data_IF_225569306975
#
_entry.id   IF_225569306975
#
_cell.length_a   1.000
_cell.length_b   1.000
_cell.length_c   1.000
_cell.angle_alpha   90.00
_cell.angle_beta   90.00
_cell.angle_gamma   90.00
#
_symmetry.space_group_name_H-M   'P 1'
#
loop_
_entity.id
_entity.type
_entity.pdbx_description
1 polymer ?
#
# COMPACT_ATOMS: atom_id res chain seq x y z
N UNK A 1 57.83 47.14 -66.40
CA UNK A 1 56.32 46.64 -66.03
C UNK A 1 55.47 47.94 -65.04
N UNK A 2 55.76 49.15 -66.32
CA UNK A 2 54.98 50.09 -66.09
C UNK A 2 53.94 50.48 -67.00
N UNK A 3 54.13 49.64 -68.23
CA UNK A 3 53.02 49.82 -69.84
C UNK A 3 51.87 49.30 -69.60
N UNK A 4 51.17 48.85 -68.50
CA UNK A 4 49.86 48.96 -68.80
C UNK A 4 48.82 49.43 -67.64
N UNK A 5 49.57 50.04 -66.91
CA UNK A 5 48.56 51.47 -65.96
C UNK A 5 48.45 53.01 -66.95
N UNK A 6 49.21 52.82 -67.75
CA UNK A 6 49.53 54.57 -68.24
C UNK A 6 47.75 54.27 -69.69
N UNK A 7 47.24 52.82 -70.22
CA UNK A 7 46.19 52.79 -70.79
C UNK A 7 44.76 53.38 -70.46
N UNK A 8 44.61 53.05 -68.96
CA UNK A 8 43.61 53.38 -68.29
C UNK A 8 42.82 54.90 -67.88
N UNK A 9 44.28 55.65 -68.37
CA UNK A 9 43.52 57.11 -67.97
C UNK A 9 43.20 58.13 -69.16
N UNK A 10 43.21 57.45 -70.03
CA UNK A 10 42.39 58.00 -71.65
C UNK A 10 41.18 58.03 -71.93
N UNK A 11 40.26 57.06 -70.73
CA UNK A 11 38.98 57.24 -71.12
C UNK A 11 38.03 58.48 -70.02
N UNK A 12 37.31 59.09 -70.94
CA UNK A 12 36.41 60.13 -70.83
C UNK A 12 35.49 59.48 -69.37
N UNK A 13 35.84 60.64 -68.00
CA UNK A 13 35.57 60.23 -66.67
C UNK A 13 33.66 60.04 -66.67
N UNK A 14 32.96 60.16 -67.86
CA UNK A 14 31.66 59.73 -68.12
C UNK A 14 31.58 58.33 -68.55
N UNK A 15 32.25 57.92 -69.06
CA UNK A 15 32.47 56.82 -69.45
C UNK A 15 32.64 55.98 -67.95
N UNK A 16 33.79 55.72 -67.41
CA UNK A 16 33.75 55.62 -66.17
C UNK A 16 32.63 55.51 -64.83
N UNK A 17 31.83 56.69 -64.92
CA UNK A 17 30.95 56.93 -64.16
C UNK A 17 29.86 55.62 -64.39
N UNK A 18 29.59 55.96 -65.79
CA UNK A 18 28.54 55.06 -66.32
C UNK A 18 28.92 53.46 -66.47
N UNK A 19 30.18 53.15 -66.44
CA UNK A 19 30.74 51.68 -66.04
C UNK A 19 30.17 51.69 -64.88
N UNK A 20 30.45 51.90 -63.18
CA UNK A 20 30.36 51.91 -62.03
C UNK A 20 28.47 52.10 -61.80
N UNK A 21 27.49 53.24 -62.66
CA UNK A 21 26.67 53.10 -62.67
C UNK A 21 25.45 51.86 -63.14
N UNK A 22 26.34 51.29 -64.13
CA UNK A 22 25.75 49.84 -65.08
C UNK A 22 25.99 48.72 -63.81
N UNK A 23 27.01 48.84 -63.18
CA UNK A 23 27.34 47.45 -62.05
C UNK A 23 26.61 47.68 -60.96
N UNK A 24 25.93 48.99 -60.57
CA UNK A 24 24.91 48.86 -59.58
C UNK A 24 23.95 48.83 -59.74
N UNK A 25 23.19 49.00 -60.75
CA UNK A 25 22.09 48.86 -62.27
C UNK A 25 21.93 47.72 -61.83
N UNK A 26 22.77 47.18 -62.75
CA UNK A 26 22.80 45.14 -63.31
C UNK A 26 23.12 44.34 -62.75
N UNK A 27 23.75 44.45 -60.75
CA UNK A 27 24.15 43.95 -59.93
C UNK A 27 23.00 43.37 -59.09
N UNK A 28 21.63 43.76 -58.76
CA UNK A 28 21.24 43.46 -58.24
C UNK A 28 20.21 42.77 -58.79
N UNK A 29 20.35 42.66 -60.47
CA UNK A 29 19.24 41.34 -60.85
C UNK A 29 20.20 39.95 -60.79
N UNK A 30 21.28 39.62 -60.68
CA UNK A 30 22.17 38.72 -60.96
C UNK A 30 21.99 37.79 -59.31
N UNK A 31 20.74 37.52 -58.67
CA UNK A 31 20.76 36.84 -57.60
C UNK A 31 21.99 36.28 -56.65
N UNK A 32 22.33 34.93 -57.16
CA UNK A 32 23.32 34.50 -56.35
C UNK A 32 24.74 34.88 -56.87
N UNK A 33 24.74 35.49 -57.34
CA UNK A 33 26.55 36.00 -58.02
C UNK A 33 26.86 37.21 -57.03
N UNK A 34 25.38 37.78 -57.12
CA UNK A 34 25.90 39.20 -56.29
C UNK A 34 25.93 38.93 -55.11
N UNK A 35 25.73 37.69 -53.97
CA UNK A 35 25.86 37.55 -52.88
C UNK A 35 27.44 37.52 -52.17
N UNK A 36 27.91 36.85 -53.34
CA UNK A 36 29.64 36.47 -53.79
C UNK A 36 30.42 37.85 -53.70
N UNK A 37 30.06 38.84 -54.14
CA UNK A 37 30.61 39.92 -54.42
C UNK A 37 30.58 40.86 -52.94
N UNK A 38 29.39 40.80 -52.33
CA UNK A 38 29.13 41.10 -51.02
C UNK A 38 29.95 40.26 -49.29
N UNK A 39 30.23 39.22 -49.95
CA UNK A 39 31.36 38.59 -49.19
C UNK A 39 33.21 39.33 -48.88
N UNK A 40 33.20 39.22 -50.86
CA UNK A 40 34.77 39.64 -51.01
C UNK A 40 34.82 41.19 -50.65
N UNK A 41 33.86 42.35 -50.57
CA UNK A 41 34.59 43.39 -50.29
C UNK A 41 33.91 43.78 -48.93
N UNK A 42 34.02 42.47 -47.80
CA UNK A 42 33.85 42.22 -46.92
C UNK A 42 32.19 42.83 -45.99
N UNK A 43 31.35 43.35 -46.79
CA UNK A 43 30.26 43.83 -46.18
C UNK A 43 28.59 42.83 -46.59
N UNK A 44 28.43 42.33 -45.10
CA UNK A 44 27.60 40.96 -45.22
C UNK A 44 25.83 42.18 -45.22
N UNK A 45 25.03 41.45 -46.02
CA UNK A 45 23.48 42.29 -46.67
C UNK A 45 23.18 41.86 -45.08
N UNK A 46 22.23 42.85 -44.43
CA UNK A 46 21.15 42.57 -43.34
C UNK A 46 20.35 41.30 -43.86
N UNK A 47 19.61 41.07 -44.55
CA UNK A 47 18.71 40.13 -44.71
C UNK A 47 19.06 38.82 -45.05
N UNK A 48 20.31 38.06 -45.12
CA UNK A 48 21.07 37.09 -44.87
C UNK A 48 20.93 36.70 -43.19
N UNK A 49 21.67 37.99 -42.08
CA UNK A 49 21.68 37.97 -41.22
C UNK A 49 20.45 37.57 -40.24
N UNK A 50 19.48 38.37 -40.89
CA UNK A 50 18.08 37.95 -40.68
C UNK A 50 17.45 36.95 -40.52
N UNK A 51 17.44 36.25 -41.65
CA UNK A 51 17.41 34.84 -42.36
C UNK A 51 18.33 33.37 -41.45
N UNK A 52 19.84 34.03 -41.18
CA UNK A 52 20.32 33.22 -40.27
C UNK A 52 19.79 32.82 -39.11
N UNK A 53 19.38 33.98 -38.24
CA UNK A 53 18.91 34.64 -36.98
C UNK A 53 17.34 33.60 -36.72
N UNK A 54 16.90 33.93 -38.00
CA UNK A 54 15.45 33.11 -37.88
C UNK A 54 15.26 31.56 -38.29
N UNK A 55 16.47 31.11 -39.05
CA UNK A 55 16.60 29.70 -38.92
C UNK A 55 17.29 29.32 -37.84
N UNK A 56 17.91 29.93 -37.23
CA UNK A 56 18.70 29.66 -35.25
C UNK A 56 17.32 29.87 -34.30
N UNK A 57 16.34 30.65 -34.81
CA UNK A 57 15.36 30.83 -33.74
C UNK A 57 14.51 30.01 -33.94
N UNK A 58 14.06 29.53 -35.33
CA UNK A 58 13.16 28.18 -35.28
C UNK A 58 13.61 26.98 -34.95
N UNK A 59 15.07 26.71 -35.35
CA UNK A 59 15.80 25.52 -34.88
C UNK A 59 15.71 25.16 -33.05
N UNK A 60 15.95 26.50 -32.35
CA UNK A 60 16.04 26.50 -31.05
C UNK A 60 14.56 26.45 -30.54
N UNK A 61 13.64 26.59 -31.46
CA UNK A 61 12.02 26.58 -30.81
C UNK A 61 11.68 25.12 -31.13
N UNK A 62 11.94 24.40 -32.19
CA UNK A 62 11.71 22.51 -32.29
C UNK A 62 12.47 22.02 -31.88
N UNK A 63 13.85 22.37 -31.20
CA UNK A 63 14.64 21.54 -30.05
C UNK A 63 14.31 21.87 -28.63
N UNK A 64 13.39 23.11 -28.10
CA UNK A 64 12.59 22.86 -27.12
C UNK A 64 11.31 22.41 -27.22
N UNK A 65 10.77 22.44 -28.47
CA UNK A 65 9.50 21.63 -28.61
C UNK A 65 9.48 20.38 -28.22
N UNK A 66 10.66 19.79 -28.74
CA UNK A 66 10.96 18.17 -28.82
C UNK A 66 11.62 17.99 -27.09
N UNK A 67 12.27 18.92 -26.55
CA UNK A 67 12.13 18.56 -25.14
C UNK A 67 11.29 18.70 -24.16
N UNK A 68 10.48 19.69 -24.63
CA UNK A 68 8.97 20.10 -23.78
C UNK A 68 8.15 18.33 -23.84
N UNK A 69 8.24 18.36 -25.07
CA UNK A 69 7.73 16.73 -25.68
C UNK A 69 8.11 15.55 -24.66
N UNK A 70 9.44 15.50 -24.90
CA UNK A 70 10.24 14.12 -24.05
C UNK A 70 10.20 14.10 -22.61
N UNK A 71 9.95 15.41 -22.23
CA UNK A 71 9.12 15.55 -20.39
C UNK A 71 8.24 15.59 -20.38
N UNK A 72 6.79 15.83 -21.13
CA UNK A 72 5.91 15.51 -20.94
C UNK A 72 5.60 14.22 -20.96
N UNK A 73 6.24 13.13 -21.93
CA UNK A 73 6.06 11.70 -21.99
C UNK A 73 6.81 11.31 -20.79
N UNK A 74 7.91 11.35 -20.32
CA UNK A 74 8.74 11.13 -19.17
C UNK A 74 7.43 11.59 -17.56
N UNK A 75 7.01 12.49 -17.70
CA UNK A 75 5.76 13.24 -16.63
C UNK A 75 4.51 11.87 -16.54
N UNK A 76 4.00 11.73 -17.99
CA UNK A 76 2.53 10.71 -18.42
C UNK A 76 3.41 9.53 -17.71
N UNK A 77 3.97 9.03 -18.13
CA UNK A 77 4.73 7.68 -18.24
C UNK A 77 5.28 7.51 -16.66
N UNK A 78 5.65 8.64 -15.48
CA UNK A 78 6.12 8.62 -14.73
C UNK A 78 4.26 8.39 -13.81
N UNK A 79 3.17 9.30 -13.92
CA UNK A 79 1.77 9.31 -13.14
C UNK A 79 1.02 7.99 -13.53
N UNK A 80 1.51 7.27 -14.43
CA UNK A 80 0.90 5.73 -15.28
C UNK A 80 1.44 4.75 -14.10
N UNK A 81 2.95 4.96 -14.21
CA UNK A 81 3.72 3.88 -12.97
C UNK A 81 3.01 4.24 -11.73
N UNK A 82 2.34 5.33 -10.73
CA UNK A 82 2.31 5.75 -10.12
C UNK A 82 0.62 5.18 -9.57
N UNK A 83 -0.18 5.66 -10.57
CA UNK A 83 -1.36 4.96 -10.65
C UNK A 83 -1.38 3.36 -10.56
N UNK A 84 -0.49 2.81 -11.77
CA UNK A 84 -0.77 1.54 -11.43
C UNK A 84 0.18 1.02 -9.79
N UNK A 85 0.83 1.33 -9.39
CA UNK A 85 1.12 1.14 -8.07
C UNK A 85 0.01 1.66 -7.38
N UNK A 86 -0.50 2.58 -7.29
CA UNK A 86 -1.83 2.92 -5.79
C UNK A 86 -2.88 1.93 -6.30
N UNK A 87 -3.19 1.48 -7.54
CA UNK A 87 -4.20 0.68 -7.94
C UNK A 87 -3.60 -0.68 -7.30
N UNK A 88 -2.77 -1.30 -7.41
CA UNK A 88 -2.16 -2.75 -6.87
C UNK A 88 -1.89 -2.56 -5.44
N UNK A 89 -1.48 -1.39 -4.87
CA UNK A 89 -1.27 -1.00 -3.29
C UNK A 89 -2.78 -1.34 -2.97
N UNK A 90 -4.30 -0.51 -3.29
CA UNK A 90 -5.26 -0.64 -2.91
C UNK A 90 -5.73 -2.40 -3.41
N UNK A 91 -5.62 -2.68 -4.24
CA UNK A 91 -5.80 -4.26 -4.33
C UNK A 91 -5.44 -4.89 -3.04
N UNK A 92 -4.09 -4.75 -3.02
CA UNK A 92 -3.76 -5.67 -1.83
C UNK A 92 -4.36 -5.26 -0.55
N UNK A 93 -4.41 -3.96 0.07
CA UNK A 93 -5.26 -3.88 1.43
C UNK A 93 -6.68 -4.05 1.23
N UNK A 94 -7.08 -4.21 0.05
CA UNK A 94 -8.47 -4.93 -0.20
C UNK A 94 -8.55 -6.54 0.55
N UNK A 95 -7.69 -7.04 -0.51
CA UNK A 95 -7.34 -8.55 -0.14
C UNK A 95 -7.28 -8.69 1.03
N UNK A 96 -5.77 -8.08 1.66
CA UNK A 96 -5.67 -8.09 3.30
C UNK A 96 -6.82 -7.57 4.59
N UNK A 97 -7.64 -6.95 4.00
CA UNK A 97 -8.79 -6.25 4.81
C UNK A 97 -9.31 -7.85 4.77
N UNK A 98 -10.51 -8.13 4.10
CA UNK A 98 -10.84 -9.88 3.45
C UNK A 98 -10.33 -10.79 4.45
N UNK A 99 -8.41 -10.90 4.21
CA UNK A 99 -8.10 -12.15 5.08
C UNK A 99 -8.30 -11.54 6.56
N UNK A 100 -7.99 -10.72 7.01
CA UNK A 100 -8.41 -9.95 8.39
C UNK A 100 -9.41 -10.21 9.26
N UNK A 101 -10.37 -10.24 8.13
CA UNK A 101 -11.98 -10.24 8.76
C UNK A 101 -12.00 -12.00 8.83
N UNK A 102 -11.61 -12.63 7.84
CA UNK A 102 -11.91 -14.09 7.94
C UNK A 102 -11.39 -14.31 9.17
N UNK A 103 -9.87 -14.29 9.06
CA UNK A 103 -9.12 -14.96 10.37
C UNK A 103 -10.04 -14.27 12.05
N UNK A 104 -10.53 -12.66 11.94
CA UNK A 104 -11.40 -12.15 13.53
C UNK A 104 -12.94 -13.69 13.48
N UNK A 105 -13.14 -13.93 12.47
CA UNK A 105 -14.04 -14.69 12.19
C UNK A 105 -13.89 -15.97 12.47
N UNK A 106 -12.57 -16.84 12.03
CA UNK A 106 -12.23 -17.91 12.99
C UNK A 106 -11.50 -17.92 14.52
N UNK A 107 -11.02 -16.99 15.05
CA UNK A 107 -10.76 -16.35 16.11
C UNK A 107 -12.06 -16.57 16.93
N UNK A 108 -13.32 -15.61 16.63
CA UNK A 108 -14.37 -15.34 17.46
C UNK A 108 -14.82 -16.96 17.29
N UNK A 109 -15.22 -17.58 16.49
CA UNK A 109 -15.66 -18.97 16.69
C UNK A 109 -15.07 -20.51 17.11
N UNK A 110 -13.24 -20.00 17.10
CA UNK A 110 -12.59 -20.68 18.18
C UNK A 110 -12.90 -20.40 19.76
N UNK A 111 -12.92 -19.19 19.88
CA UNK A 111 -13.29 -18.97 21.25
C UNK A 111 -14.49 -19.29 21.60
N UNK A 112 -15.07 -19.08 21.01
CA UNK A 112 -16.76 -19.42 21.44
C UNK A 112 -16.99 -20.94 21.66
N UNK A 113 -15.80 -21.69 20.86
CA UNK A 113 -15.60 -23.19 21.11
C UNK A 113 -15.25 -23.32 22.34
N UNK A 114 -13.78 -22.94 22.63
CA UNK A 114 -13.16 -22.98 23.73
C UNK A 114 -13.77 -22.21 25.23
N UNK A 115 -14.86 -21.69 25.27
CA UNK A 115 -15.46 -21.05 26.22
C UNK A 115 -16.41 -22.20 26.25
N UNK A 116 -17.13 -22.68 25.58
CA UNK A 116 -18.17 -24.24 25.82
C UNK A 116 -17.42 -25.03 26.08
N UNK A 117 -16.06 -25.37 25.32
CA UNK A 117 -15.58 -26.54 26.08
C UNK A 117 -15.08 -26.59 27.74
N UNK A 118 -14.45 -25.79 27.86
CA UNK A 118 -14.24 -25.16 29.59
C UNK A 118 -14.84 -25.53 30.41
N UNK A 119 -16.60 -24.64 29.87
CA UNK A 119 -17.66 -24.75 30.68
C UNK A 119 -18.09 -26.29 30.92
N UNK A 120 -17.74 -26.99 29.78
CA UNK A 120 -18.67 -28.85 29.78
C UNK A 120 -17.41 -29.22 30.93
N UNK A 121 -16.13 -28.77 30.55
CA UNK A 121 -15.19 -29.28 31.40
C UNK A 121 -15.16 -29.71 33.06
N UNK A 122 -15.23 -27.96 32.81
CA UNK A 122 -15.71 -27.57 34.59
C UNK A 122 -16.88 -28.72 34.97
N UNK A 123 -18.20 -28.60 34.38
CA UNK A 123 -19.53 -29.23 34.96
C UNK A 123 -18.71 -30.71 34.89
N UNK A 124 -18.01 -31.42 33.74
CA UNK A 124 -17.95 -32.81 34.04
C UNK A 124 -16.79 -33.21 35.31
N UNK A 125 -15.76 -32.30 35.01
CA UNK A 125 -15.01 -32.32 36.81
C UNK A 125 -15.70 -32.28 38.40
N UNK A 126 -16.85 -31.67 38.03
CA UNK A 126 -17.47 -30.92 39.46
C UNK A 126 -18.14 -32.26 39.69
N UNK A 127 -18.55 -32.92 38.43
CA UNK A 127 -19.91 -34.05 38.39
C UNK A 127 -19.49 -35.21 38.87
N UNK A 128 -17.53 -35.35 38.34
CA UNK A 128 -16.76 -36.48 38.33
C UNK A 128 -16.77 -36.57 39.83
N UNK A 129 -16.21 -35.26 40.59
CA UNK A 129 -15.57 -35.26 42.28
C UNK A 129 -16.72 -35.81 43.09
N UNK A 130 -17.94 -35.40 42.61
CA UNK A 130 -19.14 -35.49 43.47
C UNK A 130 -19.27 -37.30 43.53
N UNK A 131 -19.34 -37.47 42.34
CA UNK A 131 -19.81 -38.96 42.09
C UNK A 131 -18.85 -40.03 42.81
N UNK A 132 -17.34 -39.61 42.32
CA UNK A 132 -16.10 -40.60 43.27
C UNK A 132 -16.30 -40.41 44.46
N UNK A 133 -16.55 -39.10 45.98
CA UNK A 133 -16.74 -38.77 46.58
C UNK A 133 -17.83 -39.72 46.86
N UNK A 134 -18.88 -39.81 46.22
CA UNK A 134 -20.01 -40.94 46.54
C UNK A 134 -19.82 -42.01 46.28
N UNK A 135 -18.88 -42.74 45.56
CA UNK A 135 -18.29 -44.19 45.73
C UNK A 135 -17.19 -44.38 46.23
N UNK A 136 -16.55 -43.38 47.45
CA UNK A 136 -15.58 -43.63 48.55
C UNK A 136 -16.91 -43.92 49.68
N UNK A 137 -17.62 -43.35 49.97
CA UNK A 137 -18.89 -43.41 50.88
C UNK A 137 -19.66 -45.09 51.05
N UNK A 138 -19.27 -45.16 50.11
CA UNK A 138 -20.66 -46.49 49.03
C UNK A 138 -19.65 -47.67 50.01
N UNK A 139 -18.36 -47.36 49.47
CA UNK A 139 -17.02 -48.11 49.77
C UNK A 139 -16.79 -48.66 51.64
N UNK A 140 -17.47 -47.87 52.21
CA UNK A 140 -17.17 -47.59 53.54
C UNK A 140 -16.23 -46.68 53.92
N UNK A 141 -15.46 -45.83 53.26
CA UNK A 141 -14.07 -44.80 53.57
C UNK A 141 -14.57 -43.98 54.40
N UNK A 142 -14.18 -44.06 55.40
CA UNK A 142 -14.21 -42.88 56.74
C UNK A 142 -13.23 -41.29 55.87
N UNK A 143 -14.93 -40.38 55.93
CA UNK A 143 -13.81 -39.14 55.37
C UNK A 143 -14.55 -38.26 56.68
N UNK A 144 -13.37 -37.05 56.46
CA UNK A 144 -12.90 -35.97 57.81
C UNK A 144 -14.39 -34.81 56.86
N UNK A 145 -14.89 -33.99 58.17
CA UNK A 145 -15.51 -33.04 57.94
C UNK A 145 -14.71 -31.97 57.19
N UNK A 146 -13.91 -32.13 56.90
CA UNK A 146 -13.09 -31.02 55.80
C UNK A 146 -13.80 -31.48 54.31
N UNK A 147 -13.61 -32.85 54.10
CA UNK A 147 -13.81 -33.29 53.10
C UNK A 147 -15.53 -33.28 52.46
N UNK A 148 -16.32 -33.45 53.41
CA UNK A 148 -17.78 -33.40 53.03
C UNK A 148 -17.79 -32.16 52.94
N UNK A 149 -17.20 -30.90 53.76
CA UNK A 149 -17.47 -29.47 53.54
C UNK A 149 -17.14 -29.06 51.88
N UNK A 150 -16.20 -29.90 51.41
CA UNK A 150 -15.39 -29.48 49.98
C UNK A 150 -16.82 -29.91 49.06
N UNK A 151 -17.37 -31.26 49.04
CA UNK A 151 -18.01 -31.68 48.36
C UNK A 151 -19.46 -30.84 48.48
N UNK A 152 -19.80 -30.57 49.42
CA UNK A 152 -21.09 -29.62 49.55
C UNK A 152 -21.25 -28.02 48.90
N UNK A 153 -19.75 -27.80 48.89
CA UNK A 153 -19.27 -26.49 48.35
C UNK A 153 -19.05 -26.51 46.93
N UNK A 154 -18.59 -27.87 46.41
CA UNK A 154 -18.37 -28.38 44.56
C UNK A 154 -20.13 -28.66 44.37
N UNK A 155 -20.43 -28.99 45.28
CA UNK A 155 -22.34 -29.45 44.13
C UNK A 155 -22.93 -28.28 44.67
N UNK A 156 -22.54 -26.98 45.36
CA UNK A 156 -23.19 -25.60 45.18
C UNK A 156 -22.92 -24.94 44.07
N UNK A 157 -21.47 -24.77 43.94
CA UNK A 157 -21.18 -24.17 42.50
C UNK A 157 -21.83 -24.94 41.44
N UNK A 158 -21.79 -26.38 41.21
CA UNK A 158 -22.29 -27.22 40.05
C UNK A 158 -23.28 -26.67 39.76
N UNK A 159 -24.49 -26.64 41.12
CA UNK A 159 -25.83 -26.19 40.58
C UNK A 159 -25.90 -25.40 39.96
N UNK A 160 -24.98 -24.16 40.48
CA UNK A 160 -25.20 -22.60 40.50
C UNK A 160 -24.95 -22.65 38.90
N UNK A 161 -23.44 -23.13 38.51
CA UNK A 161 -23.42 -22.62 37.19
C UNK A 161 -24.26 -23.90 36.20
N UNK A 162 -24.61 -25.06 36.37
CA UNK A 162 -25.93 -24.64 35.62
C UNK A 162 -26.89 -24.34 35.89
N UNK A 163 -27.33 -23.97 36.48
CA UNK A 163 -28.74 -22.85 36.65
C UNK A 163 -27.82 -21.38 35.62
N UNK A 164 -26.98 -20.78 35.97
CA UNK A 164 -26.52 -19.42 35.09
C UNK A 164 -25.89 -19.75 33.69
N UNK A 165 -26.34 -20.89 33.58
CA UNK A 165 -26.25 -21.91 31.93
C UNK A 165 -27.27 -22.59 31.41
N UNK A 166 -28.57 -22.42 32.03
CA UNK A 166 -30.10 -23.23 31.47
C UNK A 166 -29.57 -24.12 31.29
N UNK A 167 -28.67 -25.61 32.42
CA UNK A 167 -28.84 -26.83 32.09
C UNK A 167 -28.70 -27.23 32.75
N UNK A 168 -29.32 -29.02 32.55
CA UNK A 168 -30.13 -29.97 33.41
C UNK A 168 -28.99 -30.43 34.34
N UNK A 169 -29.68 -30.99 35.60
CA UNK A 169 -28.43 -31.64 36.30
C UNK A 169 -28.84 -33.36 35.84
N UNK A 170 -27.08 -33.62 35.46
CA UNK A 170 -26.82 -34.74 35.20
C UNK A 170 -26.66 -35.91 36.37
N UNK A 171 -27.34 -36.00 36.88
CA UNK A 171 -27.40 -37.25 38.23
C UNK A 171 -27.01 -37.01 39.28
N UNK A 172 -26.10 -35.67 40.13
CA UNK A 172 -25.73 -35.80 40.79
C UNK A 172 -26.64 -35.48 42.04
N UNK A 173 -28.06 -35.39 41.62
CA UNK A 173 -29.02 -34.87 43.12
C UNK A 173 -28.94 -36.07 44.21
N UNK A 174 -29.08 -37.43 43.25
CA UNK A 174 -29.28 -38.68 44.34
C UNK A 174 -28.00 -39.06 44.76
N UNK A 175 -26.47 -38.55 44.13
CA UNK A 175 -25.60 -39.04 44.91
C UNK A 175 -25.35 -38.00 45.99
N UNK A 176 -25.77 -36.13 45.98
CA UNK A 176 -25.32 -35.56 46.95
C UNK A 176 -26.77 -35.88 48.13
N UNK A 177 -27.83 -36.32 47.85
CA UNK A 177 -28.97 -37.01 48.74
C UNK A 177 -28.56 -37.96 49.95
N UNK A 178 -27.50 -38.81 49.11
CA UNK A 178 -26.77 -39.98 49.77
C UNK A 178 -26.00 -39.27 50.33
N UNK A 179 -24.82 -38.76 50.21
CA UNK A 179 -23.73 -38.07 50.83
C UNK A 179 -24.50 -37.33 52.43
N UNK A 180 -25.44 -36.48 51.75
CA UNK A 180 -25.76 -35.73 53.04
C UNK A 180 -26.61 -36.77 54.06
N UNK A 181 -27.12 -37.99 54.04
CA UNK A 181 -27.57 -39.03 54.87
C UNK A 181 -26.44 -39.13 55.82
N UNK A 182 -25.36 -40.00 55.33
CA UNK A 182 -24.28 -40.51 55.71
C UNK A 182 -23.75 -39.27 56.78
N UNK A 183 -23.85 -37.98 56.12
CA UNK A 183 -23.18 -36.88 57.23
C UNK A 183 -23.93 -36.67 58.20
N UNK A 184 -24.81 -36.58 58.40
CA UNK A 184 -26.11 -36.51 59.07
C UNK A 184 -25.80 -37.79 60.07
N UNK A 185 -25.76 -39.24 59.40
CA UNK A 185 -25.60 -40.12 60.51
C UNK A 185 -24.17 -39.88 61.85
N UNK A 186 -23.07 -39.80 60.47
CA UNK A 186 -21.82 -39.63 61.22
C UNK A 186 -21.58 -38.64 62.64
N UNK A 187 -22.51 -37.68 61.77
CA UNK A 187 -22.57 -36.22 63.26
C UNK A 187 -23.33 -36.61 64.58
N UNK A 188 -24.64 -37.33 64.24
CA UNK A 188 -25.08 -37.99 65.32
C UNK A 188 -24.63 -38.76 65.98
N UNK A 189 -23.55 -39.80 65.59
CA UNK A 189 -22.91 -40.57 66.53
C UNK A 189 -21.92 -40.25 66.98
N UNK A 190 -21.30 -38.79 66.41
CA UNK A 190 -19.90 -38.04 66.90
C UNK A 190 -18.88 -38.68 66.57
N UNK A 191 -19.10 -39.29 65.07
CA UNK A 191 -17.75 -39.76 64.71
C UNK A 191 -17.18 -38.66 63.74
N UNK A 192 -17.74 -37.31 63.45
CA UNK A 192 -17.08 -36.47 62.75
C UNK A 192 -16.06 -35.53 63.68
N UNK A 193 -14.96 -35.60 63.76
CA UNK A 193 -14.35 -34.83 64.72
C UNK A 193 -13.53 -33.72 64.05
#
# INVERSE_FOLDING_TARGET
>A
MIGEIEQLFTLDLKTVIIGLLLIIIVGPKIGKSWVGFWDFIGFEPKSLRKEREQKEKTKKLFEKQEEYHQQSIRIRDGLEKNQQKLDKNQQNLEMHQEEMKQDLFEIRTSLSCIQKMLLKNTIETKRKNILDFCATLSNKQKQNKEAFNEIFRTYEDYEKILKDNDMENGQTEESMKFISEIYQQMLRNGDLI
#
